data_IF_596068073133
#
_entry.id   IF_596068073133
#
_cell.length_a   1.000
_cell.length_b   1.000
_cell.length_c   1.000
_cell.angle_alpha   90.00
_cell.angle_beta   90.00
_cell.angle_gamma   90.00
#
_symmetry.space_group_name_H-M   'P 1'
#
loop_
_entity.id
_entity.type
_entity.pdbx_description
1 polymer ?
#
# COMPACT_ATOMS: atom_id res chain seq x y z
N UNK A 1 34.36 -19.40 19.47
CA UNK A 1 33.07 -18.40 19.16
C UNK A 1 33.00 -17.89 18.20
N UNK A 2 31.97 -18.31 16.89
CA UNK A 2 31.68 -17.51 15.54
C UNK A 2 30.72 -16.18 15.87
N UNK A 3 31.21 -15.19 15.33
CA UNK A 3 30.88 -13.45 15.77
C UNK A 3 29.92 -14.20 14.64
N UNK A 4 28.17 -13.92 15.27
CA UNK A 4 27.28 -13.57 14.63
C UNK A 4 27.47 -12.61 13.04
N UNK A 5 27.27 -12.69 12.05
CA UNK A 5 27.42 -11.77 10.95
C UNK A 5 26.90 -10.73 11.00
N UNK A 6 27.68 -9.44 10.64
CA UNK A 6 27.11 -8.15 10.91
C UNK A 6 26.30 -7.47 9.49
N UNK A 7 25.82 -8.81 8.88
CA UNK A 7 25.71 -8.01 7.72
C UNK A 7 23.68 -8.22 7.75
N UNK A 8 22.75 -8.38 8.89
CA UNK A 8 21.75 -8.61 8.85
C UNK A 8 21.01 -7.20 9.54
N UNK A 9 20.42 -6.65 8.18
CA UNK A 9 19.47 -5.42 8.71
C UNK A 9 18.91 -5.43 10.03
N UNK A 10 19.22 -4.93 11.09
CA UNK A 10 19.33 -5.00 12.36
C UNK A 10 17.84 -4.09 12.65
N UNK A 11 17.75 -3.09 11.96
CA UNK A 11 16.55 -2.22 12.17
C UNK A 11 15.66 -1.92 10.50
N UNK A 12 14.56 -1.40 10.31
CA UNK A 12 13.46 -0.32 9.22
C UNK A 12 13.46 0.95 9.31
N UNK A 13 13.09 1.33 8.81
CA UNK A 13 12.20 2.52 8.54
C UNK A 13 11.17 2.76 7.80
N UNK A 14 9.91 3.40 7.75
CA UNK A 14 8.66 3.38 6.65
C UNK A 14 8.91 4.55 6.15
N UNK A 15 8.81 4.56 4.46
CA UNK A 15 9.05 5.37 3.48
C UNK A 15 7.41 5.73 3.36
N UNK A 16 7.14 7.13 3.19
CA UNK A 16 5.91 6.99 2.35
C UNK A 16 6.45 7.23 0.53
N UNK A 17 6.32 6.87 -0.31
CA UNK A 17 6.17 7.96 -1.64
C UNK A 17 5.14 7.78 -2.16
N UNK A 18 5.16 8.77 -3.05
CA UNK A 18 4.04 9.78 -3.95
C UNK A 18 4.63 9.97 -4.88
N UNK A 19 3.73 10.23 -6.71
CA UNK A 19 4.12 11.46 -7.64
C UNK A 19 3.64 12.73 -7.00
N UNK A 20 4.31 13.61 -6.82
CA UNK A 20 4.50 14.89 -7.29
C UNK A 20 3.56 15.86 -8.48
N UNK A 21 3.88 16.54 -8.69
CA UNK A 21 3.29 17.39 -10.09
C UNK A 21 4.31 16.58 -11.06
N UNK A 22 5.82 16.86 -10.60
CA UNK A 22 6.63 17.04 -11.25
C UNK A 22 7.88 15.82 -11.18
N UNK A 23 7.94 15.02 -9.52
CA UNK A 23 8.68 14.32 -9.17
C UNK A 23 8.23 12.67 -8.48
N UNK A 24 8.70 12.16 -8.02
CA UNK A 24 8.95 11.17 -6.67
C UNK A 24 8.93 12.16 -5.54
N UNK A 25 7.90 11.87 -4.43
CA UNK A 25 8.20 12.31 -3.27
C UNK A 25 8.64 11.88 -2.44
N UNK A 26 9.26 11.12 -1.52
CA UNK A 26 9.60 10.08 -0.37
C UNK A 26 9.49 10.96 0.98
N UNK A 27 8.22 10.98 1.59
CA UNK A 27 8.82 11.02 3.31
C UNK A 27 9.06 9.85 4.14
N UNK A 28 9.91 9.96 4.55
CA UNK A 28 10.54 8.82 5.31
C UNK A 28 9.69 9.34 7.14
N UNK A 29 9.31 8.33 7.78
CA UNK A 29 8.80 8.35 8.67
C UNK A 29 9.99 8.37 9.80
N UNK A 30 10.36 9.36 10.83
CA UNK A 30 11.05 8.63 11.85
C UNK A 30 11.52 8.00 12.49
N UNK A 31 10.14 7.39 12.03
CA UNK A 31 10.35 5.67 13.59
C UNK A 31 11.15 4.83 12.92
N UNK A 32 12.35 4.80 13.77
CA UNK A 32 13.08 3.13 13.69
C UNK A 32 12.63 1.90 13.95
N UNK A 33 12.53 0.90 13.69
CA UNK A 33 11.61 -0.46 13.93
C UNK A 33 12.29 -1.66 13.98
N UNK A 34 12.74 -2.17 15.02
CA UNK A 34 13.48 -3.23 14.84
C UNK A 34 13.12 -4.77 13.80
N UNK A 35 13.89 -5.36 13.39
CA UNK A 35 13.52 -6.34 12.45
C UNK A 35 12.57 -7.41 12.95
N UNK A 36 12.26 -7.38 13.95
CA UNK A 36 11.41 -8.48 14.65
C UNK A 36 10.06 -8.21 14.79
N UNK A 37 9.62 -6.67 14.75
CA UNK A 37 8.85 -6.03 14.37
C UNK A 37 8.09 -5.30 13.64
N UNK A 38 9.45 -5.26 12.81
CA UNK A 38 8.36 -4.32 11.10
C UNK A 38 7.24 -4.85 10.52
N UNK A 39 7.05 -6.28 10.85
CA UNK A 39 5.82 -6.81 10.25
C UNK A 39 4.49 -6.68 11.05
N UNK A 40 4.43 -6.77 12.35
CA UNK A 40 3.41 -5.90 13.69
C UNK A 40 3.19 -4.81 13.03
N UNK A 41 4.43 -3.85 13.11
CA UNK A 41 4.01 -2.64 13.02
C UNK A 41 3.65 -2.42 11.51
N UNK A 42 3.80 -2.84 9.93
CA UNK A 42 3.04 -2.89 8.90
C UNK A 42 2.21 -3.87 8.54
N UNK A 43 1.27 -4.55 9.52
CA UNK A 43 -0.13 -4.99 9.80
C UNK A 43 -0.81 -4.12 10.60
N UNK A 44 -0.10 -2.98 11.95
CA UNK A 44 -0.90 -2.47 12.26
C UNK A 44 -1.04 -0.96 11.07
N UNK A 45 -0.30 -0.64 10.14
CA UNK A 45 -0.78 0.01 9.66
C UNK A 45 -1.29 0.11 8.51
N UNK A 46 -1.35 -1.27 7.68
CA UNK A 46 -2.26 -1.71 6.72
C UNK A 46 -4.03 -1.36 7.42
N UNK A 47 -4.20 -1.98 8.55
CA UNK A 47 -5.32 -2.23 9.15
C UNK A 47 -5.72 -0.65 9.47
N UNK A 48 -4.99 0.53 9.74
CA UNK A 48 -5.47 1.78 10.08
C UNK A 48 -5.79 2.26 8.76
N UNK A 49 -4.90 2.28 7.66
CA UNK A 49 -4.93 2.58 6.50
C UNK A 49 -6.51 1.96 5.75
N UNK A 50 -6.48 0.89 5.51
CA UNK A 50 -7.71 0.02 5.46
C UNK A 50 -9.36 0.42 6.09
N UNK A 51 -8.95 0.89 7.28
CA UNK A 51 -9.95 1.23 8.15
C UNK A 51 -10.44 3.01 7.74
N UNK A 52 -9.53 4.04 7.41
CA UNK A 52 -9.29 5.37 7.04
C UNK A 52 -10.53 5.44 5.41
N UNK A 53 -10.28 4.11 4.90
CA UNK A 53 -10.71 4.18 3.21
C UNK A 53 -12.17 3.77 3.22
N UNK A 54 -12.75 4.20 2.12
CA UNK A 54 -14.18 3.72 1.89
C UNK A 54 -13.95 2.01 1.34
N UNK A 55 -14.91 0.92 1.98
CA UNK A 55 -15.02 -0.04 1.13
C UNK A 55 -14.72 0.23 -0.14
N UNK A 56 -14.68 -1.44 -0.95
CA UNK A 56 -14.91 -1.29 -2.51
C UNK A 56 -16.28 -1.22 -3.17
N UNK A 57 -16.63 -0.49 -4.04
CA UNK A 57 -17.59 -0.62 -4.29
C UNK A 57 -18.29 -2.07 -4.92
N UNK A 58 -19.08 -2.89 -4.36
CA UNK A 58 -19.53 -3.88 -5.26
C UNK A 58 -19.74 -3.32 -6.81
N UNK A 59 -19.50 -4.20 -7.58
CA UNK A 59 -19.86 -4.40 -8.91
C UNK A 59 -21.34 -4.79 -8.97
N UNK A 60 -22.34 -4.22 -9.73
CA UNK A 60 -23.61 -4.29 -9.94
C UNK A 60 -23.82 -5.07 -11.13
N UNK A 61 -22.69 -5.55 -11.61
CA UNK A 61 -22.66 -7.14 -12.71
C UNK A 61 -22.02 -8.31 -11.82
N UNK A 62 -21.57 -7.95 -11.00
CA UNK A 62 -21.32 -9.15 -10.42
C UNK A 62 -19.54 -9.39 -10.54
N UNK A 63 -19.04 -9.03 -10.92
CA UNK A 63 -17.37 -8.84 -10.93
C UNK A 63 -16.81 -8.83 -9.62
N UNK A 64 -16.08 -10.01 -9.46
CA UNK A 64 -15.41 -10.11 -8.25
C UNK A 64 -14.08 -9.27 -8.33
N UNK A 65 -13.32 -8.75 -7.12
CA UNK A 65 -11.88 -7.95 -7.53
C UNK A 65 -11.06 -8.99 -7.87
N UNK A 66 -11.00 -10.34 -8.02
CA UNK A 66 -10.13 -11.29 -8.53
C UNK A 66 -10.14 -11.28 -9.64
N UNK A 67 -11.46 -11.42 -10.77
CA UNK A 67 -11.37 -10.96 -12.02
C UNK A 67 -11.58 -9.15 -12.72
N UNK A 68 -11.89 -8.56 -11.68
CA UNK A 68 -11.33 -7.03 -12.34
C UNK A 68 -9.52 -6.87 -12.34
N UNK A 69 -8.93 -7.22 -10.93
CA UNK A 69 -7.37 -7.17 -10.85
C UNK A 69 -6.53 -8.08 -12.20
N UNK A 70 -7.60 -9.00 -12.90
CA UNK A 70 -6.93 -10.09 -13.57
C UNK A 70 -7.07 -9.46 -15.29
N UNK A 71 -7.91 -8.90 -15.27
CA UNK A 71 -8.48 -8.14 -16.55
C UNK A 71 -9.58 -6.83 -16.44
N UNK A 72 -9.30 -5.42 -16.17
CA UNK A 72 -9.64 -4.49 -15.75
C UNK A 72 -10.39 -4.18 -17.30
N UNK A 73 -9.80 -4.16 -18.50
CA UNK A 73 -10.45 -3.93 -19.38
C UNK A 73 -11.72 -4.81 -19.77
N UNK A 74 -11.33 -5.78 -19.27
CA UNK A 74 -12.98 -6.88 -19.43
C UNK A 74 -14.02 -5.87 -18.64
N UNK A 75 -13.48 -5.67 -17.41
CA UNK A 75 -14.93 -5.41 -16.90
C UNK A 75 -15.49 -3.62 -17.00
N UNK A 76 -14.45 -2.99 -17.83
CA UNK A 76 -14.67 -1.69 -18.40
C UNK A 76 -15.76 -2.00 -19.78
N UNK A 77 -15.42 -3.24 -20.58
CA UNK A 77 -16.22 -3.69 -21.86
C UNK A 77 -18.09 -4.61 -21.32
N UNK A 78 -17.81 -4.91 -20.58
CA UNK A 78 -19.17 -5.53 -19.71
C UNK A 78 -20.18 -4.66 -19.18
N UNK A 79 -19.65 -3.12 -18.65
CA UNK A 79 -20.60 -2.38 -18.25
C UNK A 79 -21.00 -1.48 -19.57
N UNK A 80 -19.47 -1.55 -21.04
CA UNK A 80 -20.45 -0.91 -21.51
C UNK A 80 -21.46 -1.92 -22.57
N UNK A 81 -21.27 -2.73 -22.44
CA UNK A 81 -22.18 -3.96 -22.94
C UNK A 81 -23.75 -3.33 -22.57
N UNK A 82 -23.87 -3.56 -21.18
CA UNK A 82 -24.85 -3.70 -20.71
C UNK A 82 -25.63 -2.07 -20.77
N UNK A 83 -24.63 -1.10 -20.72
CA UNK A 83 -24.98 0.27 -20.92
C UNK A 83 -25.88 0.21 -22.23
N UNK A 84 -25.31 0.23 -23.42
CA UNK A 84 -25.94 -0.15 -24.77
C UNK A 84 -27.23 -0.76 -24.56
N UNK A 85 -27.68 -1.77 -23.77
CA UNK A 85 -28.95 -3.02 -23.77
C UNK A 85 -29.70 -2.02 -22.83
N UNK A 86 -29.62 -1.40 -21.74
CA UNK A 86 -30.59 -0.63 -20.34
C UNK A 86 -30.46 0.89 -20.50
N UNK A 87 -29.89 1.09 -21.42
CA UNK A 87 -29.21 2.60 -21.16
C UNK A 87 -28.81 3.27 -20.03
N UNK A 88 -28.81 2.20 -18.79
CA UNK A 88 -27.97 2.66 -17.82
C UNK A 88 -27.01 2.67 -17.49
N UNK A 89 -25.82 4.25 -17.27
CA UNK A 89 -24.51 3.48 -17.40
C UNK A 89 -23.81 3.77 -15.91
N UNK A 90 -23.11 2.69 -15.95
CA UNK A 90 -22.77 2.43 -13.97
C UNK A 90 -20.73 2.29 -14.45
N UNK A 91 -20.08 2.91 -14.93
CA UNK A 91 -18.37 2.49 -15.18
C UNK A 91 -17.49 2.99 -13.61
N UNK A 92 -18.38 3.27 -12.67
CA UNK A 92 -17.50 3.96 -11.67
C UNK A 92 -17.61 3.23 -10.60
N UNK A 93 -17.57 1.28 -10.68
CA UNK A 93 -17.72 0.77 -9.81
C UNK A 93 -16.10 0.00 -9.63
N UNK A 94 -15.44 0.02 -8.84
CA UNK A 94 -14.45 -0.41 -9.18
C UNK A 94 -14.04 -1.74 -7.86
N UNK A 95 -14.24 -2.94 -7.82
CA UNK A 95 -14.20 -3.88 -6.78
C UNK A 95 -12.86 -4.16 -6.19
N UNK A 96 -11.94 -3.68 -6.42
CA UNK A 96 -10.64 -4.18 -5.85
C UNK A 96 -10.45 -3.06 -4.94
N UNK A 97 -9.74 -3.87 -3.55
CA UNK A 97 -9.21 -3.08 -2.70
C UNK A 97 -8.34 -1.78 -2.53
N UNK A 98 -8.69 -0.81 -2.00
CA UNK A 98 -7.96 0.35 -2.24
C UNK A 98 -6.73 0.55 -1.29
N UNK A 99 -6.78 -0.32 -0.28
CA UNK A 99 -5.22 -0.75 0.23
C UNK A 99 -4.97 -2.19 -0.24
N UNK A 100 -3.48 -2.29 -1.02
CA UNK A 100 -2.67 -3.47 -0.65
C UNK A 100 -1.59 -3.54 -0.18
N UNK A 101 -1.43 -5.04 -0.16
CA UNK A 101 0.08 -5.30 0.49
C UNK A 101 0.37 -6.29 -0.45
N UNK A 102 2.14 -6.18 -0.60
CA UNK A 102 2.68 -7.02 -0.82
C UNK A 102 2.89 -8.29 -0.11
N UNK A 103 3.71 -9.66 -0.61
CA UNK A 103 3.93 -10.55 -0.60
C UNK A 103 4.69 -11.20 0.67
N UNK A 104 5.50 -9.99 0.46
CA UNK A 104 6.48 -10.30 1.55
C UNK A 104 5.81 -9.15 3.05
N UNK A 105 4.87 -8.57 2.60
CA UNK A 105 4.46 -7.98 3.28
C UNK A 105 5.49 -6.86 4.23
N UNK A 106 6.25 -6.10 3.25
CA UNK A 106 7.43 -5.02 4.15
C UNK A 106 6.62 -4.02 2.82
N UNK A 107 5.79 -4.17 1.92
CA UNK A 107 5.54 -2.63 0.97
C UNK A 107 3.31 -2.44 0.92
N UNK A 108 2.76 -1.56 1.19
CA UNK A 108 1.64 -1.63 1.22
C UNK A 108 1.08 0.10 -0.11
N UNK A 109 0.79 -0.08 -0.92
CA UNK A 109 0.51 0.69 -1.73
C UNK A 109 -1.39 0.98 -1.60
N UNK A 110 -1.79 2.44 -1.49
CA UNK A 110 -2.84 3.13 -1.29
C UNK A 110 -3.30 3.53 -2.59
N UNK A 111 -4.30 3.43 -3.58
CA UNK A 111 -4.40 3.15 -4.94
C UNK A 111 -4.93 4.79 -4.92
N UNK A 112 -6.27 5.01 -4.01
CA UNK A 112 -6.93 6.24 -4.23
C UNK A 112 -6.13 7.39 -3.88
N UNK A 113 -4.73 7.22 -2.90
CA UNK A 113 -4.20 8.40 -3.10
C UNK A 113 -2.51 8.43 -4.04
N UNK A 114 -2.90 7.19 -4.79
CA UNK A 114 -1.22 7.07 -5.19
C UNK A 114 0.16 6.46 -4.26
N UNK A 115 -0.38 6.77 -2.64
CA UNK A 115 0.83 6.05 -1.77
C UNK A 115 1.48 4.79 -1.72
N UNK A 116 2.36 4.96 -1.72
CA UNK A 116 3.40 3.45 -1.41
C UNK A 116 3.99 3.78 0.02
N UNK A 117 3.55 3.00 1.21
CA UNK A 117 4.52 2.72 1.86
C UNK A 117 5.60 1.68 2.24
N UNK A 118 6.66 1.82 2.18
CA UNK A 118 7.53 1.06 2.30
C UNK A 118 8.81 0.78 3.24
N UNK A 119 8.89 -0.58 3.99
CA UNK A 119 9.43 -0.72 4.61
C UNK A 119 11.47 -0.81 4.06
N UNK A 120 11.92 0.24 4.69
CA UNK A 120 13.23 0.42 4.33
C UNK A 120 14.31 -0.41 4.96
N UNK A 121 15.32 -1.34 4.95
CA UNK A 121 16.01 -2.12 5.68
C UNK A 121 17.38 -0.77 6.10
N UNK A 122 17.85 -0.95 7.80
CA UNK A 122 18.77 0.71 8.02
C UNK A 122 19.90 -0.88 8.51
N UNK A 123 21.35 -0.56 7.94
CA UNK A 123 22.24 -0.83 8.69
C UNK A 123 23.14 -0.75 9.72
N UNK A 124 23.03 0.66 9.96
CA UNK A 124 23.62 1.34 10.99
C UNK A 124 22.46 2.65 11.70
N UNK A 125 22.74 2.75 12.70
CA UNK A 125 22.00 4.21 12.94
C UNK A 125 22.95 5.23 12.73
N UNK A 126 22.68 6.43 12.42
CA UNK A 126 23.56 7.28 12.11
C UNK A 126 22.26 8.50 13.86
N UNK A 127 22.97 8.92 14.33
CA UNK A 127 22.53 9.94 15.38
C UNK A 127 21.23 10.91 14.49
N UNK A 128 21.56 11.25 13.38
CA UNK A 128 20.31 11.92 12.98
C UNK A 128 18.83 11.61 12.56
N UNK A 129 18.87 9.72 12.91
CA UNK A 129 17.61 9.32 12.48
C UNK A 129 16.84 9.28 14.20
N UNK A 130 18.07 9.51 15.27
CA UNK A 130 17.12 9.56 16.98
C UNK A 130 15.93 11.25 16.71
N UNK A 131 16.41 12.26 15.82
CA UNK A 131 16.31 13.60 16.33
C UNK A 131 15.00 14.14 15.07
N UNK A 132 13.88 12.95 15.42
CA UNK A 132 12.58 14.00 15.44
C UNK A 132 11.28 12.82 16.09
N UNK A 133 10.87 13.41 16.56
CA UNK A 133 9.63 12.60 17.40
C UNK A 133 8.56 13.33 16.90
N UNK A 134 7.87 13.30 15.51
CA UNK A 134 6.28 13.50 15.23
C UNK A 134 5.42 11.89 15.70
N UNK A 135 4.71 12.58 16.67
CA UNK A 135 3.88 11.00 17.32
C UNK A 135 2.75 11.31 16.26
N UNK A 136 2.57 9.69 16.25
CA UNK A 136 1.28 9.80 15.35
C UNK A 136 -0.06 10.14 16.17
#
# INVERSE_FOLDING_TARGET
MAAASADEPVYYRVDRVYEGCCEFITHSFSEIIPKDKIHEYMDCLFKKLEKGKSPPRVCPLGVTPEEYLKDPNAHYDLHREHDKKTGEYSRHCNPSSKVVRSADGLEITVRDDEYVYKAVPLRMMTESDLTNPVKL
#
